data_IF_537062368757
#
_entry.id   IF_537062368757
#
_cell.length_a   1.000
_cell.length_b   1.000
_cell.length_c   1.000
_cell.angle_alpha   90.00
_cell.angle_beta   90.00
_cell.angle_gamma   90.00
#
_symmetry.space_group_name_H-M   'P 1'
#
loop_
_entity.id
_entity.type
_entity.pdbx_description
1 polymer ?
#
# COMPACT_ATOMS: atom_id res chain seq x y z
N UNK A 1 2.44 -0.38 11.20
CA UNK A 1 1.36 -1.34 11.54
C UNK A 1 0.10 -0.48 11.26
N UNK A 2 -0.52 0.05 11.32
CA UNK A 2 -2.14 0.58 10.66
C UNK A 2 -2.27 -0.20 9.68
N UNK A 3 -1.85 -0.63 7.97
CA UNK A 3 -2.47 -1.40 7.11
C UNK A 3 -2.43 -2.95 7.79
N UNK A 4 -1.47 -3.73 8.66
CA UNK A 4 -1.88 -5.01 9.47
C UNK A 4 -2.48 -4.81 10.11
N UNK A 5 -3.39 -3.85 10.61
CA UNK A 5 -4.28 -3.51 11.53
C UNK A 5 -5.68 -3.53 11.21
N UNK A 6 -6.11 -3.44 9.89
CA UNK A 6 -6.91 -2.89 9.07
C UNK A 6 -7.98 -3.93 9.12
N UNK A 7 -9.49 -3.93 9.90
CA UNK A 7 -10.09 -5.00 9.89
C UNK A 7 -10.91 -5.27 8.11
N UNK A 8 -10.08 -5.81 7.29
CA UNK A 8 -10.58 -5.57 6.04
C UNK A 8 -11.04 -7.86 5.53
N UNK A 9 -10.54 -8.08 6.53
CA UNK A 9 -10.42 -9.77 6.29
C UNK A 9 -11.90 -10.40 6.91
N UNK A 10 -12.49 -11.05 5.81
CA UNK A 10 -13.77 -11.53 6.49
C UNK A 10 -13.63 -12.78 6.84
N UNK A 11 -13.83 -13.30 7.94
CA UNK A 11 -13.97 -14.47 8.32
C UNK A 11 -15.11 -15.19 8.70
N UNK A 12 -14.80 -16.83 8.83
CA UNK A 12 -15.94 -17.37 8.84
C UNK A 12 -17.10 -17.29 9.61
N UNK A 13 -16.98 -16.50 10.73
CA UNK A 13 -18.23 -16.03 11.24
C UNK A 13 -18.61 -14.59 10.91
N UNK A 14 -18.10 -14.38 9.42
CA UNK A 14 -19.16 -12.94 8.83
C UNK A 14 -18.32 -11.49 8.87
N UNK A 15 -17.63 -11.58 10.22
CA UNK A 15 -17.07 -9.95 11.20
C UNK A 15 -15.23 -10.22 10.21
N UNK A 16 -15.56 -8.79 9.99
CA UNK A 16 -14.21 -8.44 9.73
C UNK A 16 -12.88 -8.37 10.45
N UNK A 17 -11.79 -8.81 10.29
CA UNK A 17 -10.80 -9.21 11.27
C UNK A 17 -9.61 -8.48 10.19
N UNK A 18 -8.82 -8.54 11.14
CA UNK A 18 -7.43 -7.93 10.81
C UNK A 18 -6.80 -8.81 9.95
N UNK A 19 -5.53 -8.25 9.20
CA UNK A 19 -4.60 -9.79 8.78
C UNK A 19 -3.66 -10.30 9.51
N UNK A 20 -3.35 -9.97 10.70
CA UNK A 20 -2.87 -10.15 12.08
C UNK A 20 -3.75 -11.28 13.03
N UNK A 21 -4.86 -11.12 12.83
CA UNK A 21 -6.10 -12.04 13.72
C UNK A 21 -6.30 -12.92 12.89
N UNK A 22 -6.65 -12.67 11.52
CA UNK A 22 -6.55 -13.53 10.28
C UNK A 22 -5.53 -13.88 9.63
N UNK A 23 -4.48 -15.00 9.91
CA UNK A 23 -3.32 -15.00 9.14
C UNK A 23 -3.49 -15.58 7.87
N UNK A 24 -3.02 -14.18 7.00
CA UNK A 24 -2.98 -14.62 5.28
C UNK A 24 -1.84 -14.31 4.97
N UNK A 25 -1.64 -14.27 3.27
CA UNK A 25 -0.67 -13.78 2.58
C UNK A 25 -0.68 -12.32 2.63
N UNK A 26 0.39 -11.57 2.50
CA UNK A 26 0.42 -10.30 1.96
C UNK A 26 1.32 -9.97 0.51
N UNK A 27 0.75 -9.32 -0.38
CA UNK A 27 1.50 -9.08 -1.67
C UNK A 27 1.65 -7.31 -1.67
N UNK A 28 3.08 -6.99 -1.53
CA UNK A 28 3.33 -5.46 -1.41
C UNK A 28 3.58 -4.96 -3.00
N UNK A 29 3.05 -4.58 -3.63
CA UNK A 29 3.42 -3.59 -4.98
C UNK A 29 3.88 -2.65 -4.92
N UNK A 30 4.96 -2.01 -5.48
CA UNK A 30 5.46 -0.14 -5.22
C UNK A 30 4.73 0.44 -6.71
N UNK A 31 3.63 1.35 -6.85
CA UNK A 31 2.30 1.65 -7.02
C UNK A 31 2.97 3.50 -7.38
N UNK A 32 4.02 4.04 -8.15
CA UNK A 32 3.88 5.39 -7.72
C UNK A 32 3.09 6.07 -8.86
N UNK A 33 2.08 5.68 -9.46
CA UNK A 33 1.09 6.15 -10.11
C UNK A 33 -0.03 6.77 -9.40
N UNK A 34 -0.11 6.08 -8.21
CA UNK A 34 -1.63 6.84 -7.19
C UNK A 34 -1.14 7.95 -6.76
N UNK A 35 0.13 8.35 -6.84
CA UNK A 35 0.37 10.16 -6.59
C UNK A 35 -0.11 10.86 -7.65
N UNK A 36 -0.19 10.59 -9.08
CA UNK A 36 -0.65 11.46 -10.19
C UNK A 36 -1.60 12.38 -9.58
N UNK A 37 -1.83 13.45 -10.30
CA UNK A 37 -2.50 14.39 -10.46
C UNK A 37 -3.33 14.69 -11.95
N UNK A 38 -4.31 14.97 -11.96
CA UNK A 38 -5.03 14.95 -13.58
C UNK A 38 -4.37 16.66 -13.74
N UNK A 39 -3.82 16.76 -14.28
CA UNK A 39 -3.41 18.17 -15.39
C UNK A 39 -4.37 18.19 -17.23
N UNK A 40 -5.41 18.35 -17.19
CA UNK A 40 -5.94 18.15 -18.34
C UNK A 40 -6.32 16.74 -18.70
N UNK A 41 -5.96 16.50 -20.16
CA UNK A 41 -5.83 15.20 -20.24
C UNK A 41 -5.23 13.93 -20.04
N UNK A 42 -4.15 14.77 -19.01
CA UNK A 42 -2.56 13.92 -19.02
C UNK A 42 -2.74 13.81 -17.36
N UNK A 43 -1.71 12.67 -16.91
CA UNK A 43 -1.46 12.62 -15.14
C UNK A 43 -0.19 13.59 -14.95
N UNK A 44 -0.07 13.92 -14.10
CA UNK A 44 1.48 14.87 -13.77
C UNK A 44 1.78 13.93 -12.04
N UNK A 45 3.05 14.43 -12.16
CA UNK A 45 3.71 13.06 -10.66
C UNK A 45 4.98 13.90 -10.39
N UNK A 46 4.87 15.25 -10.41
CA UNK A 46 5.96 16.48 -9.77
C UNK A 46 5.90 16.25 -7.81
N UNK A 47 4.94 15.55 -7.50
CA UNK A 47 4.97 15.27 -6.16
C UNK A 47 5.10 13.82 -5.78
N UNK A 48 5.33 13.47 -6.64
CA UNK A 48 6.31 11.84 -6.24
C UNK A 48 7.52 11.96 -6.13
N UNK A 49 7.69 10.92 -5.09
CA UNK A 49 9.58 11.08 -4.59
C UNK A 49 10.23 10.69 -5.58
N UNK A 50 11.55 11.44 -5.59
CA UNK A 50 12.43 10.29 -6.51
C UNK A 50 12.30 9.02 -6.47
N UNK A 51 13.39 8.17 -7.87
CA UNK A 51 13.37 7.25 -8.42
C UNK A 51 14.56 5.96 -7.06
N UNK A 52 15.38 6.85 -6.46
CA UNK A 52 16.35 6.02 -5.65
C UNK A 52 15.73 6.43 -4.33
N UNK A 53 14.94 7.64 -3.85
CA UNK A 53 14.49 6.88 -2.43
C UNK A 53 12.87 6.54 -2.45
N UNK A 54 12.23 6.48 -3.40
CA UNK A 54 11.62 5.20 -3.66
C UNK A 54 11.57 3.80 -3.48
N UNK A 55 12.77 3.85 -4.15
CA UNK A 55 13.33 2.12 -4.26
C UNK A 55 14.05 1.62 -2.37
N UNK A 56 14.58 2.58 -1.92
CA UNK A 56 14.50 2.95 -0.60
C UNK A 56 13.64 2.64 0.43
N UNK A 57 12.79 3.51 0.51
CA UNK A 57 11.55 3.63 1.18
C UNK A 57 10.84 2.58 1.13
N UNK A 58 10.57 1.48 -0.05
CA UNK A 58 9.83 0.66 -0.38
C UNK A 58 10.41 -1.11 -0.20
N UNK A 59 11.77 -0.85 0.08
CA UNK A 59 12.94 -1.94 0.58
C UNK A 59 12.30 -1.72 1.70
N UNK A 60 12.76 -0.45 2.86
CA UNK A 60 12.09 -0.84 3.83
C UNK A 60 11.13 -0.88 4.83
N UNK A 61 10.09 -0.86 3.41
CA UNK A 61 8.41 -1.09 3.91
C UNK A 61 8.16 -2.43 3.86
N UNK A 62 9.27 -3.23 2.92
CA UNK A 62 8.60 -4.74 2.71
C UNK A 62 9.48 -5.69 3.87
N UNK A 63 10.45 -4.58 3.87
CA UNK A 63 11.15 -5.33 5.20
C UNK A 63 10.83 -5.60 6.72
N UNK A 64 9.56 -4.84 7.00
CA UNK A 64 8.19 -4.49 8.38
C UNK A 64 8.18 -5.60 8.73
#
# INVERSE_FOLDING_TARGET
>A
STLLNLRLCEADSGKLSSLLELPGSLLIVPQATLGGKAKGRAMQYHTNISKEDGLRLHSAFVSL
#
